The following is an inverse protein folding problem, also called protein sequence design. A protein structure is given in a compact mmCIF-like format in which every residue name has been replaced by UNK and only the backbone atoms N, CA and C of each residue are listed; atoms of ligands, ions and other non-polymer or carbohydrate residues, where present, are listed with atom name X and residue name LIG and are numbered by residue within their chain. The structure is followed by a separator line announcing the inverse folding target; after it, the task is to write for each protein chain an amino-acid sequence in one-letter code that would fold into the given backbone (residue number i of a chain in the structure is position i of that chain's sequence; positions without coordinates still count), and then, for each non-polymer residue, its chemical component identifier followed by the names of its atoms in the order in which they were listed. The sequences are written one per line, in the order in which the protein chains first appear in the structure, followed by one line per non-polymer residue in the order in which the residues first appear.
data_IF_453101225994
#
_entry.id   IF_453101225994
#
_cell.length_a   1.000
_cell.length_b   1.000
_cell.length_c   1.000
_cell.angle_alpha   90.00
_cell.angle_beta   90.00
_cell.angle_gamma   90.00
#
_symmetry.space_group_name_H-M   'P 1'
#
loop_
_entity.id
_entity.type
_entity.pdbx_description
1 polymer ?
#
# COMPACT_ATOMS: atom_id res chain seq x y z
N UNK A 1 3.95 -5.13 -7.46
CA UNK A 1 4.35 -3.89 -6.49
C UNK A 1 5.21 -3.55 -7.49
N UNK A 2 5.72 -3.33 -8.58
CA UNK A 2 6.27 -2.56 -10.10
C UNK A 2 5.34 -1.70 -10.17
N UNK A 3 4.54 -2.10 -10.54
CA UNK A 3 3.17 -1.49 -11.06
C UNK A 3 2.72 0.21 -10.44
N UNK A 4 2.44 -1.20 -9.23
CA UNK A 4 1.93 0.66 -7.62
C UNK A 4 3.64 1.76 -7.67
N UNK A 5 4.82 1.30 -7.73
CA UNK A 5 5.97 2.38 -7.76
C UNK A 5 5.66 2.92 -8.95
N UNK A 6 5.24 2.53 -10.34
CA UNK A 6 4.93 2.98 -11.62
C UNK A 6 4.16 4.53 -11.21
N UNK A 7 2.92 3.65 -10.57
CA UNK A 7 1.95 4.90 -10.32
C UNK A 7 2.41 5.73 -9.70
N UNK A 8 3.00 5.99 -8.40
CA UNK A 8 3.29 6.74 -7.65
C UNK A 8 4.45 7.89 -8.41
N UNK A 9 5.40 7.05 -9.28
CA UNK A 9 6.42 8.17 -10.14
C UNK A 9 5.72 8.68 -11.41
N UNK A 10 4.07 8.28 -11.67
CA UNK A 10 3.38 9.09 -12.37
C UNK A 10 3.10 10.27 -11.62
N UNK A 11 2.33 10.01 -10.51
CA UNK A 11 1.08 10.86 -9.86
C UNK A 11 2.74 11.85 -9.59
N UNK A 12 3.65 12.34 -8.93
CA UNK A 12 4.95 12.58 -8.64
C UNK A 12 5.14 13.45 -9.91
N UNK A 13 5.31 13.10 -11.12
CA UNK A 13 5.55 13.46 -12.65
C UNK A 13 4.57 14.53 -13.15
N UNK A 14 2.95 13.84 -12.76
CA UNK A 14 1.99 14.70 -13.10
C UNK A 14 1.56 16.14 -11.88
N UNK A 15 2.12 16.01 -10.34
CA UNK A 15 2.32 16.99 -10.18
C UNK A 15 2.95 17.78 -10.33
N UNK A 16 4.75 17.04 -10.62
CA UNK A 16 5.17 18.34 -11.41
C UNK A 16 4.93 19.15 -12.77
N UNK A 17 4.46 18.66 -13.16
CA UNK A 17 3.68 19.16 -14.96
C UNK A 17 2.64 20.23 -14.74
N UNK A 18 1.84 19.81 -13.44
CA UNK A 18 0.60 20.55 -13.08
C UNK A 18 1.28 21.98 -12.55
N UNK A 19 2.45 21.90 -11.68
CA UNK A 19 2.99 23.07 -10.86
C UNK A 19 3.96 23.65 -12.06
N UNK A 20 4.66 23.02 -13.39
CA UNK A 20 5.07 24.06 -14.38
C UNK A 20 3.78 24.36 -15.12
N UNK A 21 2.79 24.04 -15.36
CA UNK A 21 1.86 24.44 -16.15
C UNK A 21 1.41 25.64 -15.41
N UNK A 22 1.40 25.38 -14.03
CA UNK A 22 0.23 26.88 -13.48
C UNK A 22 1.63 28.22 -13.43
N UNK A 23 3.12 27.76 -13.35
CA UNK A 23 4.22 28.84 -13.59
C UNK A 23 4.23 29.30 -14.78
N UNK A 24 3.96 28.31 -16.28
CA UNK A 24 4.35 28.50 -17.45
C UNK A 24 3.33 27.97 -18.21
N UNK A 25 2.15 28.66 -18.28
CA UNK A 25 1.07 28.73 -19.67
C UNK A 25 1.61 28.20 -20.97
N UNK A 26 2.25 27.06 -21.03
CA UNK A 26 2.71 26.63 -22.46
C UNK A 26 1.68 25.60 -22.95
N UNK A 27 1.42 25.65 -24.75
CA UNK A 27 0.67 24.82 -24.69
C UNK A 27 1.49 23.42 -25.42
N UNK A 28 2.69 23.23 -24.76
CA UNK A 28 3.37 21.61 -24.65
C UNK A 28 3.01 21.33 -23.34
N UNK A 29 3.10 22.23 -22.22
CA UNK A 29 2.46 21.34 -21.00
C UNK A 29 1.37 20.71 -20.83
N UNK A 30 0.50 21.55 -21.34
CA UNK A 30 -0.90 20.95 -21.17
C UNK A 30 -1.36 19.53 -22.15
N UNK A 31 -0.70 19.25 -23.28
CA UNK A 31 -0.55 18.25 -23.80
C UNK A 31 -0.02 17.65 -23.17
N UNK A 32 1.33 17.27 -22.57
CA UNK A 32 1.80 16.41 -21.46
C UNK A 32 1.35 16.14 -20.29
N UNK A 33 0.45 17.41 -19.72
CA UNK A 33 -0.01 17.27 -18.63
C UNK A 33 -1.04 16.31 -18.83
N UNK A 34 -2.42 16.17 -20.22
CA UNK A 34 -3.43 14.92 -20.19
C UNK A 34 -2.97 13.84 -20.34
N UNK A 35 -2.02 13.80 -20.96
CA UNK A 35 -1.31 12.35 -21.22
C UNK A 35 -0.56 11.83 -19.90
N UNK A 36 0.14 12.41 -19.18
CA UNK A 36 0.92 12.23 -17.80
C UNK A 36 -0.91 11.68 -16.81
N UNK A 37 -1.64 12.39 -16.76
CA UNK A 37 -2.88 12.17 -16.35
C UNK A 37 -3.36 10.96 -16.81
N UNK A 38 -3.73 10.25 -18.40
CA UNK A 38 -4.24 9.47 -18.63
C UNK A 38 -3.52 7.99 -18.19
N UNK A 39 -2.25 8.43 -18.48
CA UNK A 39 -1.22 6.97 -18.08
C UNK A 39 -1.40 7.19 -16.43
N UNK A 40 -1.29 7.93 -15.78
CA UNK A 40 -1.79 7.49 -14.52
C UNK A 40 -2.78 6.68 -13.59
N UNK A 41 -3.93 7.54 -14.26
CA UNK A 41 -5.63 6.59 -14.42
C UNK A 41 -4.86 5.53 -14.54
N UNK A 42 -4.69 5.21 -15.44
CA UNK A 42 -4.13 3.49 -16.28
C UNK A 42 -3.84 2.76 -15.72
N UNK A 43 -2.12 3.12 -14.95
CA UNK A 43 -1.57 2.73 -14.39
C UNK A 43 -2.24 2.44 -12.62
N UNK A 44 -2.74 3.58 -12.23
CA UNK A 44 -3.85 3.18 -11.20
C UNK A 44 -4.66 1.94 -11.25
N UNK A 45 -5.42 2.16 -12.05
CA UNK A 45 -6.76 1.03 -12.28
C UNK A 45 -6.39 -0.41 -11.90
N UNK A 46 -4.52 -0.76 -13.05
CA UNK A 46 -4.12 -1.96 -13.34
C UNK A 46 -3.25 -2.26 -11.37
N UNK A 47 -2.63 -1.23 -11.18
CA UNK A 47 -2.29 -1.13 -9.81
C UNK A 47 -3.55 -1.68 -8.99
N UNK A 48 -4.87 -1.17 -8.89
CA UNK A 48 -5.62 -1.67 -7.87
C UNK A 48 -5.81 -3.24 -8.03
N UNK A 49 -5.97 -3.31 -9.43
CA UNK A 49 -6.65 -5.25 -9.70
C UNK A 49 -5.54 -5.60 -9.06
N UNK A 50 -3.96 -5.87 -9.00
CA UNK A 50 -2.97 -6.60 -8.53
C UNK A 50 -3.36 -6.02 -7.47
N UNK A 51 -3.49 -4.87 -6.43
CA UNK A 51 -3.46 -4.96 -5.23
C UNK A 51 -4.83 -5.68 -4.19
N UNK A 52 -6.09 -5.78 -5.37
CA UNK A 52 -7.40 -6.42 -5.14
C UNK A 52 -7.09 -8.34 -4.80
N UNK A 53 -6.30 -8.76 -6.01
CA UNK A 53 -5.90 -10.31 -5.81
C UNK A 53 -4.97 -10.53 -4.66
N UNK A 54 -4.21 -9.50 -4.05
CA UNK A 54 -3.17 -9.81 -3.31
C UNK A 54 -4.36 -10.32 -1.81
N UNK A 55 -4.04 -11.57 -1.69
CA UNK A 55 -4.82 -11.57 -0.43
C UNK A 55 -3.70 -12.64 0.60
N UNK A 56 -4.31 -12.06 1.70
CA UNK A 56 -3.89 -12.80 3.48
C UNK A 56 -3.85 -14.39 3.38
N UNK A 57 -2.67 -15.06 3.03
CA UNK A 57 -2.97 -16.62 3.72
C UNK A 57 -3.79 -16.82 4.77
N UNK A 58 -3.83 -16.40 5.57
CA UNK A 58 -4.31 -16.84 7.00
C UNK A 58 -5.89 -16.08 6.93
N UNK A 59 -6.39 -15.15 7.21
CA UNK A 59 -7.33 -14.55 7.11
C UNK A 59 -8.23 -14.22 6.00
N UNK A 60 -7.60 -14.25 4.21
CA UNK A 60 -8.07 -14.31 3.38
C UNK A 60 -8.55 -12.88 3.10
N UNK A 61 -8.14 -11.99 3.78
CA UNK A 61 -8.87 -10.33 3.60
C UNK A 61 -7.65 -9.59 2.59
N UNK A 62 -7.87 -8.38 2.10
CA UNK A 62 -7.29 -7.80 0.98
C UNK A 62 -6.69 -6.98 1.91
N UNK A 63 -5.09 -6.94 2.47
CA UNK A 63 -4.74 -5.73 3.03
C UNK A 63 -3.91 -4.72 2.77
N UNK A 64 -3.93 -4.93 1.29
CA UNK A 64 -3.82 -3.82 0.57
C UNK A 64 -4.70 -2.76 0.33
N UNK A 65 -5.87 -3.54 0.28
CA UNK A 65 -6.97 -2.53 -0.13
C UNK A 65 -8.00 -2.37 1.05
N UNK A 66 -8.24 -1.53 1.61
CA UNK A 66 -9.30 -0.92 2.83
C UNK A 66 -10.52 -1.43 2.56
N UNK A 67 -11.05 -2.23 2.93
CA UNK A 67 -12.16 -3.26 2.99
C UNK A 67 -13.86 -2.41 3.86
N UNK A 68 -13.11 -1.37 4.54
CA UNK A 68 -14.00 -1.00 5.47
C UNK A 68 -14.45 -1.85 6.76
N UNK A 69 -13.58 -3.13 6.73
CA UNK A 69 -13.53 -3.88 8.03
C UNK A 69 -12.56 -3.26 9.25
N UNK A 70 -13.06 -3.68 10.37
CA UNK A 70 -12.40 -2.94 11.62
C UNK A 70 -10.94 -3.12 11.87
N UNK A 71 -9.54 -2.25 11.35
CA UNK A 71 -8.35 -2.30 11.67
C UNK A 71 -8.18 -3.07 12.78
N UNK A 72 -7.16 -4.03 12.91
CA UNK A 72 -6.60 -5.02 14.24
C UNK A 72 -5.71 -3.69 14.79
N UNK A 73 -6.11 -3.68 15.99
CA UNK A 73 -5.20 -2.81 16.94
C UNK A 73 -3.59 -2.95 16.72
N UNK A 74 -3.05 -3.73 16.17
CA UNK A 74 -1.42 -3.80 15.61
C UNK A 74 -1.38 -3.09 14.22
N UNK A 75 -2.37 -2.86 13.68
CA UNK A 75 -2.17 -2.68 12.60
C UNK A 75 -1.70 -0.94 12.63
N UNK A 76 -0.36 -0.83 11.11
CA UNK A 76 0.14 0.75 10.86
C UNK A 76 -0.75 1.31 10.40
N UNK A 77 -0.68 2.85 10.52
CA UNK A 77 -0.94 3.51 9.58
C UNK A 77 0.04 5.01 10.15
N UNK A 78 0.54 5.32 8.51
CA UNK A 78 1.04 6.26 8.50
C UNK A 78 0.26 7.70 8.45
N UNK A 79 -0.19 8.46 9.03
CA UNK A 79 -0.94 9.44 8.53
C UNK A 79 -0.50 10.33 7.93
N UNK A 80 -0.92 11.14 7.07
CA UNK A 80 -2.87 11.28 6.78
C UNK A 80 -3.12 10.09 5.39
N UNK A 81 -1.96 9.15 5.36
CA UNK A 81 -2.42 7.77 4.56
C UNK A 81 -3.21 6.93 5.16
N UNK A 82 -3.90 6.44 4.47
CA UNK A 82 -4.75 5.19 4.95
C UNK A 82 -4.49 3.55 4.71
N UNK A 83 -4.57 2.83 5.77
CA UNK A 83 -3.64 1.34 6.38
C UNK A 83 -3.04 0.73 5.21
N UNK A 84 -3.99 0.77 3.78
CA UNK A 84 -3.75 -0.24 3.03
C UNK A 84 -2.21 0.96 2.33
N UNK A 85 -2.73 1.74 2.18
CA UNK A 85 -1.60 2.96 1.48
C UNK A 85 -0.46 2.51 2.56
N UNK A 86 -0.06 2.85 3.78
CA UNK A 86 0.75 1.99 4.52
C UNK A 86 1.69 1.10 4.28
N UNK A 87 0.65 -0.03 3.96
CA UNK A 87 1.01 -1.49 3.85
C UNK A 87 1.96 -1.39 2.05
N UNK A 88 1.43 -1.06 1.52
CA UNK A 88 1.73 -0.37 0.20
C UNK A 88 3.39 0.06 0.13
N UNK A 89 3.41 1.01 1.31
CA UNK A 89 4.68 2.13 1.39
C UNK A 89 5.79 1.10 1.90
N UNK A 90 5.40 0.53 2.78
CA UNK A 90 6.16 -0.26 3.86
C UNK A 90 6.45 -1.44 2.78
N UNK A 91 5.74 -2.26 2.05
CA UNK A 91 6.02 -3.02 0.88
C UNK A 91 7.15 -2.78 -0.13
N UNK A 92 7.02 -1.51 -0.19
CA UNK A 92 8.05 -0.86 -2.11
C UNK A 92 9.65 -0.69 -0.99
N UNK A 93 9.59 -0.23 0.76
CA UNK A 93 10.46 0.18 1.09
C UNK A 93 11.64 -0.78 1.64
N UNK A 94 10.25 -1.66 2.55
CA UNK A 94 11.14 -2.46 3.25
C UNK A 94 10.56 -4.16 2.90
N UNK A 95 9.69 -4.40 2.37
CA UNK A 95 9.60 -5.47 1.59
C UNK A 95 8.62 -6.29 2.70
N UNK A 96 8.08 -5.63 3.56
CA UNK A 96 7.72 -5.94 4.82
C UNK A 96 6.05 -5.52 4.86
N UNK A 97 5.18 -6.32 5.05
CA UNK A 97 3.47 -5.68 5.40
C UNK A 97 3.03 -6.10 6.65
N UNK A 98 2.28 -5.85 6.96
CA UNK A 98 1.64 -6.08 8.17
C UNK A 98 0.03 -5.83 7.67
N UNK A 99 -0.62 -7.24 7.76
CA UNK A 99 -2.13 -7.29 7.36
C UNK A 99 -3.11 -6.77 8.09
N UNK A 100 -3.65 -5.82 7.74
CA UNK A 100 -4.72 -5.03 8.43
C UNK A 100 -5.89 -5.29 9.40
N UNK A 101 -6.12 -6.76 9.00
CA UNK A 101 -7.19 -7.33 9.55
C UNK A 101 -6.93 -8.29 10.18
N UNK A 102 -5.83 -8.88 10.60
CA UNK A 102 -5.25 -10.40 11.43
C UNK A 102 -3.91 -9.63 12.45
N UNK A 103 -3.73 -8.60 11.76
CA UNK A 103 -2.29 -8.14 12.69
C UNK A 103 -1.05 -8.83 12.16
N UNK A 104 -1.07 -9.99 11.27
CA UNK A 104 -0.10 -10.68 11.20
C UNK A 104 1.41 -9.66 10.31
N UNK A 105 2.44 -10.02 10.25
CA UNK A 105 3.51 -9.73 10.09
C UNK A 105 3.83 -10.77 8.92
N UNK A 106 4.25 -10.00 7.47
CA UNK A 106 4.88 -11.09 6.56
C UNK A 106 6.30 -10.03 5.90
N UNK A 107 7.10 -10.92 5.68
CA UNK A 107 8.71 -10.49 5.32
C UNK A 107 8.45 -11.24 4.24
N UNK A 108 8.94 -10.23 2.90
CA UNK A 108 8.94 -11.06 1.19
C UNK A 108 10.47 -11.58 1.46
N UNK A 109 11.80 -11.05 2.27
CA UNK A 109 12.61 -11.41 1.82
C UNK A 109 13.05 -12.57 2.98
N UNK A 110 12.57 -12.35 3.97
CA UNK A 110 12.46 -14.23 4.53
C UNK A 110 12.23 -15.27 3.44
N UNK A 111 13.49 -15.76 3.28
CA UNK A 111 13.32 -17.07 2.69
C UNK A 111 12.00 -17.97 3.57
N UNK A 112 11.39 -19.13 2.68
CA UNK A 112 9.91 -19.80 2.78
C UNK A 112 10.22 -20.64 4.18
N UNK A 113 11.03 -20.67 5.36
CA UNK A 113 11.40 -20.95 6.41
C UNK A 113 10.66 -20.77 7.79
N UNK A 114 9.61 -21.37 7.68
CA UNK A 114 8.86 -21.02 9.06
C UNK A 114 8.24 -20.09 9.40
N UNK A 115 6.76 -20.19 8.69
CA UNK A 115 5.79 -18.94 9.92
C UNK A 115 6.12 -19.57 11.02
N UNK A 116 7.08 -19.60 11.69
CA UNK A 116 6.83 -19.43 13.46
C UNK A 116 5.67 -18.21 13.88
N UNK A 117 5.11 -17.97 14.27
CA UNK A 117 4.19 -17.53 15.20
C UNK A 117 5.55 -16.36 16.25
N UNK A 118 5.51 -15.08 15.45
CA UNK A 118 6.56 -14.17 16.47
C UNK A 118 6.46 -14.57 17.76
N UNK A 119 6.64 -14.76 18.99
CA UNK A 119 7.30 -14.81 20.50
C UNK A 119 6.68 -13.53 21.44
N UNK A 120 5.53 -12.99 21.38
CA UNK A 120 5.23 -11.85 22.10
C UNK A 120 3.84 -11.89 22.68
N UNK A 121 3.03 -12.96 23.05
CA UNK A 121 2.28 -13.32 23.60
C UNK A 121 3.06 -13.97 24.72
N UNK A 122 2.73 -12.65 25.99
CA UNK A 122 2.60 -13.09 27.37
C UNK A 122 1.32 -13.63 27.63
N UNK A 123 1.92 -15.00 28.46
CA UNK A 123 0.55 -15.54 29.05
C UNK A 123 -0.52 -14.41 29.50
N UNK A 124 -1.70 -14.69 28.67
CA UNK A 124 -3.08 -13.69 29.53
C UNK A 124 -3.11 -14.66 31.26
N UNK A 125 -2.89 -14.19 31.99
CA UNK A 125 -3.03 -15.18 33.21
C UNK A 125 -4.36 -15.08 33.57
N UNK A 126 -5.34 -16.25 33.21
CA UNK A 126 -6.57 -16.51 33.44
C UNK A 126 -6.67 -16.58 35.02
N UNK A 127 -7.47 -15.24 35.00
CA UNK A 127 -7.68 -15.05 36.84
C UNK A 127 -9.25 -15.82 36.81
N UNK A 128 -8.72 -16.83 36.84
CA UNK A 128 -10.14 -17.17 37.72
C UNK A 128 -11.01 -16.83 38.50
N UNK A 129 -11.86 -16.74 38.79
CA UNK A 129 -13.09 -16.27 40.25
C UNK A 129 -14.08 -17.32 40.13
#
# INVERSE_FOLDING_TARGET
MFWTAVYYLCLVAWVTCAVMFVLKRDQLTSKLLIGAMLLSVLSWIWAFFKRRAARCPLCKGTPLLNSGALPHGRAVRLAPLNHGTTACLSLLFTQEFRCMYCGNLYDLMKSNQATRPQPGVAPESDTES
#
